data_IF_293184875880
#
_entry.id   IF_293184875880
#
_cell.length_a   1.000
_cell.length_b   1.000
_cell.length_c   1.000
_cell.angle_alpha   90.00
_cell.angle_beta   90.00
_cell.angle_gamma   90.00
#
_symmetry.space_group_name_H-M   'P 1'
#
loop_
_entity.id
_entity.type
_entity.pdbx_description
1 polymer ?
#
# COMPACT_ATOMS: atom_id res chain seq x y z
N UNK A 1 -13.43 13.42 16.38
CA UNK A 1 -12.65 12.40 14.62
C UNK A 1 -13.17 13.25 13.44
N UNK A 2 -11.76 14.17 12.90
CA UNK A 2 -12.18 14.68 11.68
C UNK A 2 -12.52 13.49 10.20
N UNK A 3 -13.08 14.10 9.59
CA UNK A 3 -13.75 12.80 8.62
C UNK A 3 -12.77 12.05 7.72
N UNK A 4 -11.87 13.13 7.41
CA UNK A 4 -10.31 12.81 7.20
C UNK A 4 -9.77 11.48 7.49
N UNK A 5 -9.44 11.69 8.74
CA UNK A 5 -9.06 10.15 9.62
C UNK A 5 -9.80 9.23 9.50
N UNK A 6 -10.76 8.97 9.24
CA UNK A 6 -11.79 7.75 8.92
C UNK A 6 -11.39 7.27 8.01
N UNK A 7 -11.43 8.24 7.09
CA UNK A 7 -11.37 7.95 5.37
C UNK A 7 -10.28 7.16 4.83
N UNK A 8 -8.70 7.72 5.59
CA UNK A 8 -7.02 7.38 5.07
C UNK A 8 -7.14 5.78 5.30
N UNK A 9 -7.40 4.94 6.47
CA UNK A 9 -6.95 3.60 6.70
C UNK A 9 -8.13 2.94 6.02
N UNK A 10 -9.27 3.29 5.43
CA UNK A 10 -10.29 2.55 3.70
C UNK A 10 -9.64 2.96 3.03
N UNK A 11 -9.14 4.05 2.78
CA UNK A 11 -8.57 4.11 1.36
C UNK A 11 -7.14 3.10 1.03
N UNK A 12 -6.30 3.07 2.47
CA UNK A 12 -5.81 2.10 2.14
C UNK A 12 -5.53 0.62 1.81
N UNK A 13 -6.95 0.37 2.56
CA UNK A 13 -7.43 -1.51 2.50
C UNK A 13 -8.19 -0.99 1.14
N UNK A 14 -8.27 -0.40 0.53
CA UNK A 14 -9.16 0.18 -0.95
C UNK A 14 -8.14 -0.54 -2.15
N UNK A 15 -7.03 0.65 -1.52
CA UNK A 15 -5.60 0.18 -2.36
C UNK A 15 -5.18 -0.95 -2.42
N UNK A 16 -5.23 -1.81 -1.51
CA UNK A 16 -4.68 -3.04 -0.40
C UNK A 16 -5.86 -3.71 -1.59
N UNK A 17 -6.89 -3.72 -1.65
CA UNK A 17 -7.63 -4.99 -2.36
C UNK A 17 -7.78 -4.88 -3.97
N UNK A 18 -7.35 -3.45 -4.53
CA UNK A 18 -7.37 -3.34 -5.67
C UNK A 18 -5.85 -4.07 -6.06
N UNK A 19 -4.59 -4.19 -5.88
CA UNK A 19 -3.50 -4.67 -5.44
C UNK A 19 -3.79 -5.96 -5.58
N UNK A 20 -4.44 -7.01 -4.83
CA UNK A 20 -4.76 -8.46 -4.76
C UNK A 20 -5.91 -8.60 -5.80
N UNK A 21 -6.63 -7.53 -6.42
CA UNK A 21 -7.64 -8.18 -7.73
C UNK A 21 -6.36 -8.34 -8.66
N UNK A 22 -5.36 -7.22 -9.27
CA UNK A 22 -4.34 -6.71 -9.98
C UNK A 22 -3.70 -7.92 -10.11
N UNK A 23 -3.58 -8.89 -8.97
CA UNK A 23 -2.37 -10.03 -9.09
C UNK A 23 -2.71 -11.11 -9.44
N UNK A 24 -4.36 -10.62 -9.73
CA UNK A 24 -4.91 -12.05 -10.37
C UNK A 24 -5.46 -12.03 -11.58
N UNK A 25 -5.41 -10.39 -11.94
CA UNK A 25 -6.24 -10.13 -13.23
C UNK A 25 -5.26 -9.58 -14.39
N UNK A 26 -4.41 -8.78 -14.23
CA UNK A 26 -3.44 -8.85 -15.48
C UNK A 26 -2.57 -10.46 -15.57
N UNK A 27 -1.80 -10.78 -16.52
CA UNK A 27 -1.17 -11.45 -17.10
C UNK A 27 -0.37 -11.92 -15.94
N UNK A 28 -0.38 -13.38 -15.33
CA UNK A 28 -0.25 -14.20 -13.91
C UNK A 28 0.24 -15.38 -14.50
N UNK A 29 1.43 -15.50 -13.04
CA UNK A 29 2.35 -16.85 -13.59
C UNK A 29 1.65 -17.53 -12.42
N UNK A 30 0.69 -17.73 -11.40
CA UNK A 30 0.22 -18.51 -10.66
C UNK A 30 0.38 -20.16 -10.97
N UNK A 31 -0.43 -20.12 -11.73
CA UNK A 31 -0.25 -21.49 -12.35
C UNK A 31 0.90 -22.33 -12.50
N UNK A 32 1.84 -21.72 -12.72
CA UNK A 32 3.21 -21.76 -13.20
C UNK A 32 4.18 -21.85 -11.60
N UNK A 33 3.78 -21.22 -10.75
CA UNK A 33 4.46 -20.91 -9.79
C UNK A 33 4.01 -21.67 -9.31
N UNK A 34 2.78 -22.33 -8.77
CA UNK A 34 2.24 -23.80 -8.33
C UNK A 34 2.53 -25.17 -8.88
N UNK A 35 2.64 -25.24 -10.25
CA UNK A 35 3.41 -25.89 -10.68
C UNK A 35 5.22 -26.69 -9.74
N UNK A 36 5.90 -25.60 -10.46
CA UNK A 36 7.40 -25.72 -9.96
C UNK A 36 7.55 -25.34 -8.46
N UNK A 37 6.53 -25.10 -7.61
CA UNK A 37 7.21 -24.13 -6.50
C UNK A 37 7.11 -23.10 -5.84
N UNK A 38 6.73 -22.57 -5.08
CA UNK A 38 6.86 -21.73 -4.58
C UNK A 38 8.55 -21.28 -3.85
N UNK A 39 9.36 -21.47 -3.80
CA UNK A 39 10.53 -21.63 -3.50
C UNK A 39 11.93 -21.12 -4.62
N UNK A 40 12.07 -19.42 -4.51
CA UNK A 40 13.20 -19.23 -5.66
C UNK A 40 12.06 -18.88 -6.84
N UNK A 41 10.80 -18.79 -7.29
CA UNK A 41 9.83 -18.79 -7.73
C UNK A 41 10.11 -17.69 -8.77
N UNK A 42 10.89 -16.45 -8.22
CA UNK A 42 11.39 -15.21 -9.39
C UNK A 42 12.88 -14.87 -9.15
N UNK A 43 13.56 -15.67 -9.36
CA UNK A 43 15.00 -15.66 -9.22
C UNK A 43 15.64 -15.53 -10.22
N UNK A 44 14.89 -16.50 -11.55
CA UNK A 44 15.63 -16.81 -12.58
C UNK A 44 15.47 -15.42 -13.83
N UNK A 45 16.38 -14.22 -13.74
CA UNK A 45 16.00 -13.44 -14.77
C UNK A 45 15.56 -13.35 -16.58
N UNK A 46 16.40 -14.75 -16.64
CA UNK A 46 16.52 -15.33 -18.43
C UNK A 46 15.14 -16.11 -18.54
N UNK A 47 14.24 -16.29 -17.51
CA UNK A 47 12.84 -17.13 -17.63
C UNK A 47 12.37 -16.06 -18.43
N UNK A 48 11.42 -17.13 -19.71
CA UNK A 48 10.66 -16.36 -20.71
C UNK A 48 9.16 -15.60 -19.72
N UNK A 49 8.82 -16.15 -19.09
CA UNK A 49 7.56 -15.69 -17.64
C UNK A 49 8.07 -15.00 -16.74
N UNK A 50 9.95 -14.59 -16.60
CA UNK A 50 9.97 -13.88 -15.46
C UNK A 50 9.09 -12.99 -14.88
N UNK A 51 9.11 -11.68 -15.48
CA UNK A 51 8.28 -10.70 -15.68
C UNK A 51 6.83 -10.95 -15.01
N UNK A 52 5.65 -11.90 -15.25
CA UNK A 52 4.73 -12.36 -15.20
C UNK A 52 5.17 -12.96 -13.77
N UNK A 53 5.95 -13.60 -13.16
CA UNK A 53 6.27 -14.45 -11.97
C UNK A 53 6.50 -13.16 -10.99
N UNK A 54 7.46 -12.37 -11.47
CA UNK A 54 7.73 -10.94 -10.10
C UNK A 54 6.60 -9.82 -10.29
N UNK A 55 5.71 -9.35 -11.48
CA UNK A 55 5.11 -8.63 -10.92
C UNK A 55 3.60 -9.56 -10.01
N UNK A 56 3.26 -10.90 -10.91
CA UNK A 56 2.42 -11.75 -9.48
C UNK A 56 2.28 -11.49 -7.83
N UNK A 57 4.10 -11.69 -7.58
CA UNK A 57 4.47 -11.70 -6.19
C UNK A 57 4.81 -10.63 -5.62
N UNK A 58 4.82 -9.31 -6.77
CA UNK A 58 4.61 -7.96 -6.34
C UNK A 58 3.61 -7.41 -6.21
N UNK A 59 2.49 -7.69 -6.71
CA UNK A 59 1.33 -7.02 -6.23
C UNK A 59 0.57 -7.47 -5.53
N UNK A 60 0.99 -8.83 -5.47
CA UNK A 60 0.08 -9.61 -4.05
C UNK A 60 0.74 -9.17 -2.83
N UNK A 61 2.18 -9.06 -2.33
CA UNK A 61 3.04 -8.85 -1.48
C UNK A 61 2.95 -7.58 -1.19
N UNK A 62 2.53 -6.20 -1.73
CA UNK A 62 2.06 -4.99 -1.62
C UNK A 62 0.54 -4.89 -1.18
N UNK A 63 0.30 -5.86 -1.66
CA UNK A 63 -1.35 -6.06 -1.05
C UNK A 63 -1.30 -6.26 0.77
N UNK A 64 -0.94 -7.04 0.38
CA UNK A 64 -0.53 -7.70 1.81
C UNK A 64 -0.25 -6.62 3.00
N UNK A 65 1.30 -6.21 2.50
CA UNK A 65 1.71 -4.91 3.23
C UNK A 65 0.88 -3.83 3.59
N UNK A 66 0.37 -3.63 2.50
CA UNK A 66 -1.11 -1.91 2.71
C UNK A 66 -2.17 -2.70 3.08
N UNK A 67 -2.73 -3.96 3.27
CA UNK A 67 -4.00 -4.12 3.56
C UNK A 67 -3.53 -4.30 5.53
N UNK A 68 -2.18 -4.65 5.80
CA UNK A 68 -1.56 -4.77 7.24
C UNK A 68 -1.64 -2.81 7.74
N UNK A 69 -0.84 -2.53 7.34
CA UNK A 69 -1.01 -0.64 7.05
C UNK A 69 -2.27 -0.33 7.37
N UNK A 70 -3.30 -0.12 6.54
CA UNK A 70 -4.40 0.13 6.74
C UNK A 70 -5.20 -0.33 7.69
N UNK A 71 -5.13 -1.63 8.25
CA UNK A 71 -5.90 -2.39 9.41
C UNK A 71 -5.29 -2.16 10.89
N UNK A 72 -4.01 -2.19 10.66
CA UNK A 72 -3.37 -1.13 12.04
C UNK A 72 -3.47 0.33 12.48
N UNK A 73 -3.63 1.04 10.95
CA UNK A 73 -4.27 2.31 10.90
C UNK A 73 -5.74 2.24 11.38
N UNK A 74 -6.19 1.57 11.35
CA UNK A 74 -7.70 1.75 11.56
C UNK A 74 -8.34 1.39 13.05
N UNK A 75 -7.10 0.37 13.63
CA UNK A 75 -7.17 -0.14 14.85
C UNK A 75 -6.29 1.25 15.79
N UNK A 76 -5.47 1.49 15.21
CA UNK A 76 -4.50 2.58 16.39
C UNK A 76 -5.94 4.14 16.39
N UNK A 77 -6.43 4.22 15.48
CA UNK A 77 -7.32 5.59 15.37
C UNK A 77 -8.52 4.97 16.25
N UNK A 78 -9.54 3.87 15.79
CA UNK A 78 -10.30 3.05 16.90
C UNK A 78 -9.96 3.49 18.48
N UNK A 79 -8.86 2.86 18.69
CA UNK A 79 -8.01 2.72 20.25
C UNK A 79 -7.80 4.26 20.74
N UNK A 80 -7.06 5.20 19.69
CA UNK A 80 -6.39 6.57 20.27
C UNK A 80 -7.38 7.69 19.27
N UNK A 81 -8.87 7.16 19.19
CA UNK A 81 -9.19 8.62 18.36
C UNK A 81 -8.37 9.09 17.26
N UNK A 82 -7.17 9.10 17.17
CA UNK A 82 -6.08 9.55 16.10
C UNK A 82 -5.73 8.95 15.05
N UNK A 83 -4.80 9.53 14.00
CA UNK A 83 -3.98 8.59 13.29
C UNK A 83 -2.38 9.48 13.80
N UNK A 84 -1.38 8.39 13.88
CA UNK A 84 0.06 8.84 14.44
C UNK A 84 0.31 9.58 12.87
N UNK A 85 1.26 10.27 12.71
CA UNK A 85 1.90 11.07 11.83
C UNK A 85 2.47 10.00 11.20
N UNK A 86 3.22 9.29 11.79
CA UNK A 86 4.26 8.11 11.45
C UNK A 86 3.73 7.54 10.12
N UNK A 87 2.54 7.00 10.61
CA UNK A 87 1.96 5.91 8.87
C UNK A 87 1.82 7.09 8.18
N UNK A 88 1.65 8.42 7.97
CA UNK A 88 1.70 9.28 6.62
C UNK A 88 3.16 9.39 6.30
N UNK A 89 4.00 9.36 7.37
CA UNK A 89 5.62 9.56 6.60
C UNK A 89 6.05 8.41 6.01
N UNK A 90 6.04 7.55 6.27
CA UNK A 90 6.31 5.72 5.63
C UNK A 90 5.09 5.71 4.11
N UNK A 91 4.25 6.28 4.29
CA UNK A 91 3.71 6.35 3.00
C UNK A 91 3.87 7.28 1.95
N UNK A 92 4.49 8.21 2.33
CA UNK A 92 5.53 9.59 1.93
C UNK A 92 6.58 8.76 0.80
N UNK A 93 7.25 8.09 2.02
CA UNK A 93 8.31 7.99 1.48
C UNK A 93 8.42 6.16 1.13
N UNK A 94 7.40 5.58 0.75
CA UNK A 94 7.06 4.58 -0.22
C UNK A 94 7.06 5.34 -1.39
N UNK A 95 5.42 5.95 -1.46
CA UNK A 95 5.58 6.90 -2.99
C UNK A 95 6.13 7.20 -3.53
N UNK A 96 6.99 8.69 -3.19
CA UNK A 96 7.52 9.68 -3.96
C UNK A 96 8.98 8.85 -4.52
N UNK A 97 9.75 7.67 -3.96
CA UNK A 97 10.41 7.02 -4.71
C UNK A 97 9.74 6.05 -6.08
N UNK A 98 8.66 5.37 -5.42
CA UNK A 98 8.03 4.62 -6.73
C UNK A 98 7.66 5.72 -8.03
N UNK A 99 7.00 6.80 -7.44
CA UNK A 99 6.92 7.80 -8.65
C UNK A 99 7.77 8.00 -9.45
N UNK A 100 8.97 8.55 -8.26
CA UNK A 100 9.98 8.80 -9.50
C UNK A 100 10.57 7.95 -10.35
N UNK A 101 11.03 6.31 -9.82
CA UNK A 101 12.22 5.40 -10.49
C UNK A 101 10.79 5.01 -11.70
N UNK A 102 9.86 4.67 -11.26
CA UNK A 102 9.14 4.21 -12.45
C UNK A 102 7.67 4.93 -13.32
N UNK A 103 8.33 6.15 -13.14
CA UNK A 103 7.08 7.40 -13.85
C UNK A 103 7.01 6.87 -15.73
N UNK A 104 6.49 7.07 -16.19
CA UNK A 104 5.06 7.38 -15.56
C UNK A 104 4.07 6.64 -15.42
N UNK A 105 4.20 4.98 -15.24
CA UNK A 105 3.18 4.10 -15.02
C UNK A 105 3.51 3.53 -13.84
N UNK A 106 3.32 4.28 -12.36
CA UNK A 106 3.42 3.96 -11.25
C UNK A 106 2.50 3.43 -10.28
N UNK A 107 2.23 2.43 -9.56
CA UNK A 107 1.39 2.07 -8.47
C UNK A 107 1.58 2.99 -7.04
N UNK A 108 2.98 4.22 -7.50
CA UNK A 108 3.56 5.65 -6.15
C UNK A 108 2.20 6.46 -6.17
N UNK A 109 1.56 6.35 -6.76
CA UNK A 109 0.50 7.62 -6.80
C UNK A 109 -0.53 7.61 -5.85
N UNK A 110 -1.08 6.28 -5.59
CA UNK A 110 -1.89 6.08 -4.30
C UNK A 110 -1.84 6.51 -3.10
N UNK A 111 -0.50 5.79 -3.03
CA UNK A 111 0.37 5.06 -1.77
C UNK A 111 0.96 6.82 -1.00
N UNK A 112 1.29 7.76 -2.27
CA UNK A 112 1.98 9.24 -1.99
C UNK A 112 0.58 9.70 -1.69
N UNK A 113 -0.13 9.90 -2.22
CA UNK A 113 -1.95 11.00 -2.00
C UNK A 113 -2.47 10.54 -0.57
N UNK A 114 -2.49 8.98 -0.33
CA UNK A 114 -3.10 8.62 0.91
C UNK A 114 -1.88 9.33 2.15
N UNK A 115 -0.88 9.09 1.45
CA UNK A 115 0.41 9.36 2.47
C UNK A 115 0.28 10.87 3.10
N UNK A 116 0.15 11.76 2.17
CA UNK A 116 0.03 13.72 2.46
C UNK A 116 -1.46 13.74 3.20
N UNK A 117 -2.37 12.99 2.36
CA UNK A 117 -3.70 12.90 3.46
C UNK A 117 -3.20 12.55 4.96
N UNK A 118 -2.57 11.30 5.19
CA UNK A 118 -2.41 11.12 6.71
C UNK A 118 -2.28 12.44 7.30
N UNK A 119 -0.98 12.48 7.18
CA UNK A 119 -0.05 13.87 7.55
C UNK A 119 -1.37 15.13 7.54
N UNK A 120 -2.04 15.38 6.79
CA UNK A 120 -2.56 16.90 6.99
C UNK A 120 -3.97 15.86 8.17
N UNK A 121 -4.04 14.91 7.88
CA UNK A 121 -5.26 14.32 9.05
C UNK A 121 -4.25 14.54 10.56
N UNK A 122 -3.44 13.79 10.46
CA UNK A 122 -2.59 14.20 11.93
C UNK A 122 -2.28 15.24 12.34
N UNK A 123 -2.01 16.42 11.75
CA UNK A 123 -2.10 17.77 12.08
C UNK A 123 -2.94 18.20 12.15
N UNK A 124 -4.11 18.29 11.81
CA UNK A 124 -5.56 18.57 11.94
C UNK A 124 -6.11 18.34 13.32
N UNK A 125 -5.39 16.65 13.88
CA UNK A 125 -6.03 16.32 14.99
C UNK A 125 -4.85 17.27 16.30
N UNK A 126 -3.81 17.19 15.99
CA UNK A 126 -3.02 18.23 17.02
C UNK A 126 -3.89 19.55 17.52
N UNK A 127 -3.81 20.25 16.14
CA UNK A 127 -4.38 21.80 16.58
C UNK A 127 -5.91 21.47 17.23
N UNK A 128 -6.45 20.83 16.94
CA UNK A 128 -7.73 20.36 18.04
C UNK A 128 -7.51 19.99 19.26
N UNK A 129 -6.39 19.68 19.54
CA UNK A 129 -6.41 19.77 21.44
C UNK A 129 -6.20 20.93 22.04
N UNK A 130 -4.96 21.86 21.27
CA UNK A 130 -4.59 23.29 21.86
C UNK A 130 -5.79 24.33 21.53
N UNK A 131 -6.92 24.04 21.07
CA UNK A 131 -7.99 24.92 21.36
C UNK A 131 -9.24 24.74 21.83
N UNK A 132 -8.86 23.26 23.46
CA UNK A 132 -9.63 22.83 24.39
C UNK A 132 -9.19 22.68 25.39
#
# INVERSE_FOLDING_TARGET
>A
MNALARWVPRLIIITATLHFLWAFNQPNAWSAIVQDGFFRSVVDTEAADYFEREFSVWWMVSGVALLAMGTLAQHVLRATGRLPAQLGWYLVALGVPLCVFYFPVTGGWPVLIIGILALVAARRDHDGTIQQ
#
